data_IF_896246389985
#
_entry.id   IF_896246389985
#
_cell.length_a   1.000
_cell.length_b   1.000
_cell.length_c   1.000
_cell.angle_alpha   90.00
_cell.angle_beta   90.00
_cell.angle_gamma   90.00
#
_symmetry.space_group_name_H-M   'P 1'
#
loop_
_entity.id
_entity.type
_entity.pdbx_description
1 polymer ?
#
# COMPACT_ATOMS: atom_id res chain seq x y z
N UNK A 1 -38.71 -56.41 -4.66
CA UNK A 1 -38.36 -55.48 -5.70
C UNK A 1 -37.76 -54.05 -5.32
N UNK A 2 -36.89 -53.43 -4.81
CA UNK A 2 -37.06 -52.47 -5.17
C UNK A 2 -37.14 -51.74 -6.34
N UNK A 3 -37.56 -50.92 -6.92
CA UNK A 3 -37.39 -50.02 -8.40
C UNK A 3 -36.16 -49.07 -7.81
N UNK A 4 -34.63 -48.97 -8.49
CA UNK A 4 -33.82 -48.11 -7.88
C UNK A 4 -34.11 -46.69 -8.91
N UNK A 5 -35.20 -45.99 -8.62
CA UNK A 5 -35.96 -44.85 -9.71
C UNK A 5 -34.44 -44.18 -9.66
N UNK A 6 -33.95 -44.15 -10.99
CA UNK A 6 -32.62 -43.45 -11.73
C UNK A 6 -32.90 -41.81 -11.92
N UNK A 7 -31.95 -40.93 -11.73
CA UNK A 7 -32.28 -39.61 -11.98
C UNK A 7 -32.92 -39.68 -13.44
N UNK A 8 -33.62 -38.57 -13.26
CA UNK A 8 -34.47 -38.41 -15.25
C UNK A 8 -33.23 -36.98 -15.46
N UNK A 9 -33.49 -37.35 -16.97
CA UNK A 9 -32.85 -36.23 -17.77
C UNK A 9 -32.50 -34.77 -17.21
N UNK A 10 -33.99 -34.48 -16.92
CA UNK A 10 -34.53 -33.31 -16.73
C UNK A 10 -34.05 -32.45 -15.68
N UNK A 11 -34.00 -33.26 -14.24
CA UNK A 11 -33.41 -33.64 -12.86
C UNK A 11 -31.90 -33.34 -12.87
N UNK A 12 -31.45 -34.07 -14.07
CA UNK A 12 -29.95 -33.88 -13.85
C UNK A 12 -29.49 -32.11 -15.11
N UNK A 13 -29.90 -31.84 -15.74
CA UNK A 13 -30.20 -30.30 -16.33
C UNK A 13 -30.10 -29.06 -15.46
N UNK A 14 -31.52 -29.56 -14.03
CA UNK A 14 -31.57 -28.14 -13.38
C UNK A 14 -30.55 -28.39 -12.38
N UNK A 15 -30.40 -29.45 -11.81
CA UNK A 15 -29.13 -29.57 -10.96
C UNK A 15 -27.54 -29.02 -11.32
N UNK A 16 -27.45 -29.23 -12.18
CA UNK A 16 -26.27 -28.70 -13.05
C UNK A 16 -25.85 -27.07 -12.71
N UNK A 17 -27.47 -26.75 -13.74
CA UNK A 17 -27.47 -25.01 -14.11
C UNK A 17 -27.86 -24.45 -13.05
N UNK A 18 -28.33 -25.22 -11.73
CA UNK A 18 -28.32 -24.29 -10.52
C UNK A 18 -27.01 -24.49 -9.37
N UNK A 19 -26.39 -25.59 -10.06
CA UNK A 19 -25.02 -25.81 -9.28
C UNK A 19 -24.15 -24.67 -9.93
N UNK A 20 -23.47 -24.14 -11.34
CA UNK A 20 -23.21 -23.13 -11.71
C UNK A 20 -23.55 -22.17 -11.59
N UNK A 21 -24.42 -21.35 -11.20
CA UNK A 21 -25.31 -20.98 -10.73
C UNK A 21 -24.35 -19.82 -9.40
N UNK A 22 -24.69 -21.24 -8.59
CA UNK A 22 -24.32 -20.89 -7.15
C UNK A 22 -22.55 -21.02 -7.18
N UNK A 23 -22.42 -21.34 -7.82
CA UNK A 23 -20.74 -21.52 -8.03
C UNK A 23 -20.10 -19.88 -8.35
N UNK A 24 -20.83 -19.94 -9.52
CA UNK A 24 -20.64 -18.05 -9.97
C UNK A 24 -20.45 -16.99 -8.81
N UNK A 25 -22.01 -17.18 -8.22
CA UNK A 25 -21.79 -16.25 -7.01
C UNK A 25 -20.75 -16.31 -6.02
N UNK A 26 -20.50 -17.91 -5.54
CA UNK A 26 -19.59 -17.92 -4.63
C UNK A 26 -17.74 -17.64 -5.03
N UNK A 27 -17.53 -17.75 -6.52
CA UNK A 27 -16.43 -17.12 -6.92
C UNK A 27 -16.65 -15.68 -6.73
N UNK A 28 -17.43 -14.89 -7.34
CA UNK A 28 -17.54 -13.21 -7.12
C UNK A 28 -17.48 -12.78 -5.88
N UNK A 29 -18.00 -13.45 -4.43
CA UNK A 29 -17.94 -12.87 -3.29
C UNK A 29 -15.84 -13.24 -2.57
N UNK A 30 -15.75 -14.19 -3.24
CA UNK A 30 -14.28 -15.01 -2.67
C UNK A 30 -13.45 -13.26 -3.72
N UNK A 31 -13.57 -13.45 -4.85
CA UNK A 31 -12.98 -12.34 -5.74
C UNK A 31 -13.30 -11.00 -4.54
N UNK A 32 -14.50 -10.43 -4.16
CA UNK A 32 -14.40 -9.16 -3.74
C UNK A 32 -13.53 -9.31 -2.11
N UNK A 33 -13.77 -10.63 -1.24
CA UNK A 33 -13.25 -10.54 -0.60
C UNK A 33 -11.61 -10.96 -0.34
N UNK A 34 -11.26 -11.30 -1.41
CA UNK A 34 -9.42 -11.04 -1.67
C UNK A 34 -9.01 -9.62 -1.65
N UNK A 35 -9.96 -9.01 -2.98
CA UNK A 35 -9.87 -7.89 -3.03
C UNK A 35 -9.90 -7.00 -1.34
N UNK A 36 -10.60 -6.55 -0.31
CA UNK A 36 -11.08 -6.65 0.79
C UNK A 36 -9.55 -6.20 1.83
N UNK A 37 -9.29 -7.78 1.15
CA UNK A 37 -8.19 -8.76 2.14
C UNK A 37 -6.57 -8.03 2.33
N UNK A 38 -6.63 -7.82 0.89
CA UNK A 38 -5.59 -6.84 -0.18
C UNK A 38 -5.39 -5.48 0.42
N UNK A 39 -6.16 -4.63 0.36
CA UNK A 39 -6.78 -3.85 0.69
C UNK A 39 -6.04 -3.03 2.44
N UNK A 40 -7.11 -4.02 3.40
CA UNK A 40 -6.22 -4.04 4.61
C UNK A 40 -4.76 -4.30 4.71
N UNK A 41 -4.28 -5.26 3.81
CA UNK A 41 -2.72 -5.40 4.11
C UNK A 41 -2.02 -4.37 3.17
N UNK A 42 -2.52 -3.64 2.16
CA UNK A 42 -2.15 -2.60 1.83
C UNK A 42 -2.32 -1.25 3.06
N UNK A 43 -3.70 -0.97 3.53
CA UNK A 43 -3.60 0.12 3.99
C UNK A 43 -2.51 -0.14 5.84
N UNK A 44 -2.45 -1.17 6.21
CA UNK A 44 -1.54 -1.84 7.52
C UNK A 44 0.22 -1.37 7.09
N UNK A 45 -0.01 -1.28 5.61
CA UNK A 45 1.98 -1.61 5.49
C UNK A 45 1.52 0.29 5.04
N UNK A 46 1.09 0.92 4.59
CA UNK A 46 0.91 2.67 4.62
C UNK A 46 1.31 2.75 6.21
N UNK A 47 0.50 2.12 6.92
CA UNK A 47 0.56 2.86 8.50
C UNK A 47 1.42 2.69 8.77
N UNK A 48 2.69 1.38 8.68
CA UNK A 48 3.31 1.35 9.32
C UNK A 48 4.54 2.44 8.76
N UNK A 49 4.45 2.33 7.24
CA UNK A 49 5.40 3.20 6.46
C UNK A 49 4.99 5.06 7.00
N UNK A 50 3.77 5.44 7.24
CA UNK A 50 3.82 6.59 8.04
C UNK A 50 4.30 6.72 9.22
N UNK A 51 4.33 5.91 10.36
CA UNK A 51 4.74 6.13 11.40
C UNK A 51 6.51 6.33 11.59
N UNK A 52 7.13 5.09 10.19
CA UNK A 52 8.19 5.33 10.09
C UNK A 52 8.56 6.82 9.61
N UNK A 53 8.26 7.16 8.35
CA UNK A 53 8.31 8.46 7.82
C UNK A 53 8.18 9.51 9.03
N UNK A 54 7.13 9.36 9.77
CA UNK A 54 6.89 10.56 11.30
C UNK A 54 7.82 10.13 12.18
N UNK A 55 8.62 8.83 12.42
CA UNK A 55 10.01 9.23 13.28
C UNK A 55 11.08 9.99 12.59
N UNK A 56 11.28 9.70 10.89
CA UNK A 56 12.31 9.75 10.11
C UNK A 56 12.29 11.32 10.44
N UNK A 57 11.04 12.32 10.30
CA UNK A 57 10.77 13.94 10.47
C UNK A 57 11.21 14.15 11.44
N UNK A 58 10.75 13.38 13.11
CA UNK A 58 11.56 14.18 13.75
C UNK A 58 13.14 13.60 14.03
N UNK A 59 13.71 12.79 13.59
CA UNK A 59 15.32 12.49 14.41
C UNK A 59 16.11 13.66 12.52
N UNK A 60 15.46 13.37 11.33
CA UNK A 60 16.04 14.42 10.81
C UNK A 60 15.45 16.15 10.46
N UNK A 61 14.82 16.45 11.54
CA UNK A 61 13.97 17.60 11.59
C UNK A 61 15.03 18.93 11.23
N UNK A 62 16.26 18.76 11.69
CA UNK A 62 17.13 19.93 11.32
C UNK A 62 17.54 20.19 9.62
N UNK A 63 17.52 18.92 9.30
CA UNK A 63 18.06 18.77 7.74
C UNK A 63 16.79 19.11 7.51
N UNK A 64 15.88 18.60 7.39
CA UNK A 64 14.68 18.68 6.60
C UNK A 64 13.66 19.80 6.46
N UNK A 65 13.91 20.62 7.09
CA UNK A 65 13.67 22.01 7.84
C UNK A 65 14.65 23.07 7.13
N UNK A 66 16.25 22.45 7.07
CA UNK A 66 17.20 23.38 5.84
C UNK A 66 17.41 22.85 4.18
N UNK A 67 16.12 21.83 3.99
CA UNK A 67 16.43 21.33 2.50
C UNK A 67 17.22 20.66 2.22
N UNK A 68 18.05 20.39 3.17
CA UNK A 68 19.34 19.62 3.09
C UNK A 68 19.53 17.78 2.13
N UNK A 69 20.14 17.80 1.08
CA UNK A 69 20.21 16.97 0.29
C UNK A 69 21.30 16.09 1.14
N UNK A 70 20.76 14.51 1.01
CA UNK A 70 21.91 13.21 1.53
C UNK A 70 22.21 12.23 0.73
N UNK A 71 23.32 12.17 0.14
CA UNK A 71 23.51 10.68 -0.69
C UNK A 71 24.35 9.69 0.28
N UNK A 72 23.84 9.09 1.12
CA UNK A 72 23.99 7.59 1.64
C UNK A 72 25.45 8.20 2.56
N UNK A 73 25.47 9.34 3.18
CA UNK A 73 26.66 9.69 4.08
C UNK A 73 26.71 8.66 5.23
N UNK A 74 27.53 8.33 6.34
CA UNK A 74 28.27 7.87 7.43
C UNK A 74 26.84 8.37 8.65
N UNK A 75 27.10 9.64 8.35
CA UNK A 75 26.47 10.54 9.21
C UNK A 75 24.68 10.77 9.52
N UNK A 76 24.35 10.98 7.53
CA UNK A 76 23.37 10.84 7.15
C UNK A 76 22.96 9.62 6.06
N UNK A 77 22.45 8.75 6.77
CA UNK A 77 22.78 7.42 5.52
C UNK A 77 21.74 7.63 4.46
N UNK A 78 20.61 8.35 4.35
CA UNK A 78 20.36 8.72 2.47
C UNK A 78 19.96 7.60 2.00
N UNK A 79 19.16 7.92 1.03
CA UNK A 79 19.13 9.25 0.19
C UNK A 79 18.04 9.88 0.68
N UNK A 80 18.11 11.45 0.41
CA UNK A 80 17.44 12.43 0.64
C UNK A 80 17.43 13.57 -0.50
N UNK A 81 16.51 13.92 -1.27
CA UNK A 81 16.74 14.77 -2.42
C UNK A 81 15.63 15.87 -2.23
N UNK A 82 16.01 17.08 -1.83
CA UNK A 82 15.44 18.08 -1.45
C UNK A 82 15.44 19.16 -2.16
N UNK A 83 14.77 19.96 -2.88
CA UNK A 83 14.34 20.90 -3.72
C UNK A 83 13.26 21.91 -3.11
N UNK A 84 13.54 23.03 -3.72
CA UNK A 84 12.55 24.33 -3.03
C UNK A 84 10.76 23.81 -2.49
N UNK A 85 10.51 23.31 -3.02
CA UNK A 85 8.98 22.78 -2.75
C UNK A 85 9.16 21.40 -1.26
N UNK A 86 10.18 20.92 -1.06
CA UNK A 86 10.26 19.98 0.34
C UNK A 86 11.46 19.19 -0.55
N UNK A 87 11.37 17.66 0.68
CA UNK A 87 12.42 16.64 0.46
C UNK A 87 11.60 15.15 -0.49
N UNK A 88 12.27 14.78 -1.18
CA UNK A 88 11.33 13.21 -1.59
C UNK A 88 12.79 12.39 -0.69
N UNK A 89 12.56 11.30 0.07
CA UNK A 89 12.97 9.97 0.46
C UNK A 89 12.35 8.90 -0.06
N UNK A 90 13.17 7.73 -0.14
CA UNK A 90 12.33 6.14 -0.53
C UNK A 90 12.53 5.46 0.84
N UNK A 91 11.58 4.06 0.69
CA UNK A 91 11.56 3.45 1.67
C UNK A 91 13.21 3.11 2.12
N UNK A 92 14.43 2.96 0.96
CA UNK A 92 15.59 2.85 1.35
C UNK A 92 15.97 3.58 2.46
N UNK A 93 15.73 4.48 2.73
CA UNK A 93 16.29 6.05 3.56
C UNK A 93 15.67 5.59 4.92
N UNK A 94 14.79 4.77 4.78
CA UNK A 94 13.79 4.59 6.21
C UNK A 94 14.75 3.11 6.75
N UNK A 95 15.15 2.23 5.47
CA UNK A 95 15.72 1.08 6.35
C UNK A 95 17.47 1.31 6.30
N UNK A 96 17.73 2.24 5.99
CA UNK A 96 19.51 2.82 6.21
C UNK A 96 19.16 3.31 7.88
N UNK A 97 18.04 4.10 7.83
CA UNK A 97 18.01 4.44 9.24
C UNK A 97 17.49 3.71 10.64
N UNK A 98 17.70 2.58 9.75
CA UNK A 98 17.00 1.51 11.17
C UNK A 98 14.88 1.42 11.24
N UNK A 99 14.54 2.54 10.85
CA UNK A 99 13.05 2.48 10.80
C UNK A 99 12.08 1.74 10.33
N UNK A 100 12.51 1.04 8.82
CA UNK A 100 11.70 0.37 8.61
C UNK A 100 12.82 -1.45 8.85
N UNK A 101 12.29 -2.73 8.66
CA UNK A 101 13.36 -3.97 8.82
C UNK A 101 13.57 -4.37 7.17
N UNK A 102 14.56 -4.41 7.18
CA UNK A 102 15.93 -4.34 6.06
C UNK A 102 14.66 -5.52 5.18
N UNK A 103 13.79 -6.09 5.07
CA UNK A 103 12.98 -7.11 3.84
C UNK A 103 11.85 -6.51 4.07
N UNK A 104 11.86 -5.22 4.00
CA UNK A 104 10.80 -3.98 3.01
C UNK A 104 10.56 -3.88 1.72
N UNK A 105 10.01 -4.75 1.26
CA UNK A 105 10.03 -4.21 -0.23
C UNK A 105 9.59 -2.95 -1.25
N UNK A 106 9.35 -2.36 -0.20
CA UNK A 106 8.28 -0.83 -1.19
C UNK A 106 7.41 -1.10 -1.72
N UNK A 107 6.98 -2.35 -2.28
CA UNK A 107 5.95 -2.57 -3.12
C UNK A 107 4.81 -3.02 -2.54
N UNK A 108 3.44 -2.38 -2.94
CA UNK A 108 2.19 -2.92 -2.56
C UNK A 108 1.76 -4.21 -3.15
N UNK A 109 0.59 -4.87 -2.79
CA UNK A 109 0.56 -6.31 -3.24
C UNK A 109 0.17 -5.98 -4.91
N UNK A 110 -0.29 -4.75 -5.32
CA UNK A 110 -0.34 -4.18 -7.10
C UNK A 110 0.70 -3.98 -7.49
N UNK A 111 1.94 -4.23 -7.06
CA UNK A 111 3.55 -4.08 -7.54
C UNK A 111 3.45 -2.89 -7.86
N UNK A 112 2.54 -1.56 -6.99
CA UNK A 112 2.33 -0.04 -7.09
C UNK A 112 4.30 0.24 -5.96
N UNK A 113 4.82 1.14 -6.39
CA UNK A 113 6.06 1.16 -5.15
C UNK A 113 5.49 2.93 -4.68
N UNK A 114 5.87 2.60 -3.23
CA UNK A 114 5.93 3.55 -2.45
C UNK A 114 6.86 5.11 -3.00
N UNK A 115 6.09 5.90 -3.17
CA UNK A 115 7.00 7.35 -2.52
C UNK A 115 6.54 8.31 -1.96
N UNK A 116 7.29 8.76 -0.80
CA UNK A 116 7.33 9.65 0.44
C UNK A 116 8.05 11.26 -0.26
N UNK A 117 7.09 12.12 0.26
CA UNK A 117 7.36 13.24 -0.40
C UNK A 117 7.09 14.22 1.37
N UNK A 118 8.47 15.08 1.53
CA UNK A 118 8.02 16.08 3.07
C UNK A 118 7.96 17.33 2.55
N UNK A 119 6.95 17.72 3.04
CA UNK A 119 6.83 19.16 2.56
C UNK A 119 7.27 20.18 3.99
N UNK A 120 8.09 20.72 3.43
CA UNK A 120 8.23 22.18 4.56
C UNK A 120 7.26 23.78 4.50
N UNK A 121 6.39 23.35 5.24
CA UNK A 121 5.54 24.71 5.72
C UNK A 121 5.83 25.93 7.14
N UNK A 122 5.15 27.05 6.52
CA UNK A 122 5.33 27.83 7.65
C UNK A 122 7.04 29.02 7.54
N UNK A 123 6.99 30.10 9.04
CA UNK A 123 8.05 30.51 8.63
C UNK A 123 9.25 30.21 9.41
N UNK A 124 10.79 30.80 9.09
CA UNK A 124 11.98 30.09 10.08
C UNK A 124 11.42 30.82 11.01
N UNK A 125 11.96 30.40 12.55
CA UNK A 125 12.72 28.76 12.50
C UNK A 125 11.32 27.44 12.80
N UNK A 126 10.59 28.41 12.85
CA UNK A 126 9.53 27.31 13.59
C UNK A 126 8.49 26.15 12.30
N UNK A 127 9.41 26.04 11.66
CA UNK A 127 8.69 25.22 10.20
C UNK A 127 8.18 23.61 10.27
N UNK A 128 6.70 23.89 9.63
CA UNK A 128 6.12 22.40 10.19
C UNK A 128 6.51 22.07 8.84
N UNK A 129 6.76 20.61 9.03
CA UNK A 129 7.13 19.45 8.26
C UNK A 129 6.26 18.00 8.10
N UNK A 130 5.39 18.08 6.86
CA UNK A 130 4.52 17.41 6.73
C UNK A 130 5.17 15.86 5.70
N UNK A 131 4.40 14.66 5.91
CA UNK A 131 4.78 13.54 5.35
C UNK A 131 3.79 13.38 4.16
N UNK A 132 3.52 13.39 2.71
CA UNK A 132 2.79 12.19 1.91
C UNK A 132 3.37 11.21 1.49
N UNK A 133 2.76 10.19 1.55
CA UNK A 133 3.03 8.87 1.26
C UNK A 133 1.81 8.68 -0.07
N UNK A 134 2.41 8.42 -1.55
CA UNK A 134 1.79 8.29 -2.93
C UNK A 134 2.10 7.10 -3.33
N UNK A 135 1.26 6.38 -3.85
CA UNK A 135 1.71 5.19 -5.13
C UNK A 135 1.78 5.84 -6.71
N UNK A 136 2.78 5.04 -6.80
CA UNK A 136 3.45 5.26 -8.42
C UNK A 136 1.71 5.12 -9.05
N UNK A 137 1.23 3.98 -8.90
CA UNK A 137 -0.18 3.70 -9.47
C UNK A 137 -0.94 3.81 -9.09
N UNK A 138 -2.71 4.23 -9.33
CA UNK A 138 -3.61 4.13 -8.64
C UNK A 138 -4.06 2.61 -7.82
N UNK A 139 -4.44 2.50 -6.45
CA UNK A 139 -5.37 1.51 -6.60
C UNK A 139 -6.51 1.09 -7.43
N UNK A 140 -6.41 0.33 -7.97
CA UNK A 140 -7.74 -0.31 -8.31
C UNK A 140 -8.53 -1.18 -8.23
N UNK A 141 -9.64 -1.25 -7.96
CA UNK A 141 -10.90 -2.17 -7.58
C UNK A 141 -11.72 -2.22 -8.05
N UNK A 142 -12.00 -3.72 -8.66
CA UNK A 142 -13.52 -3.61 -9.62
C UNK A 142 -13.33 -2.72 -10.76
N UNK A 143 -12.02 -2.49 -11.30
CA UNK A 143 -12.45 -1.22 -12.59
C UNK A 143 -12.80 0.09 -12.42
N UNK A 144 -12.87 0.59 -10.63
CA UNK A 144 -12.67 1.67 -10.53
C UNK A 144 -11.72 2.97 -9.79
N UNK A 145 -10.72 3.21 -9.80
CA UNK A 145 -9.85 4.02 -8.97
C UNK A 145 -9.83 4.20 -7.81
N UNK A 146 -9.87 4.03 -6.86
CA UNK A 146 -9.76 4.17 -5.51
C UNK A 146 -8.22 5.19 -5.10
N UNK A 147 -8.66 6.11 -4.11
CA UNK A 147 -7.73 6.63 -3.43
C UNK A 147 -7.60 5.72 -1.82
N UNK A 148 -6.71 5.23 -1.51
CA UNK A 148 -6.23 4.74 0.12
C UNK A 148 -5.74 5.97 0.55
N UNK A 149 -6.53 6.47 1.17
CA UNK A 149 -5.82 7.62 2.80
C UNK A 149 -5.14 6.75 3.82
#
# INVERSE_FOLDING_TARGET
>A
MIKKKGFTLLEVSIVLGIGTLIAFMKFQDMRNNQEAVMAENVGTQIKQLGEAVNRYISIRYDKISTLSSSHNQSSDPGPRTCTAAGCEITYQTLINEGLLPVGYTGTNAQKSTYKILLKRSGTAPDYVINGLITTSSPWKEGGAFAMIY
#
